data_IF_593810329857
#
_entry.id   IF_593810329857
#
_cell.length_a   1.000
_cell.length_b   1.000
_cell.length_c   1.000
_cell.angle_alpha   90.00
_cell.angle_beta   90.00
_cell.angle_gamma   90.00
#
_symmetry.space_group_name_H-M   'P 1'
#
loop_
_entity.id
_entity.type
_entity.pdbx_description
1 polymer ?
#
# COMPACT_ATOMS: atom_id res chain seq x y z
N UNK A 1 -29.34 8.64 -6.60
CA UNK A 1 -27.42 8.72 -5.68
C UNK A 1 -27.11 7.43 -5.54
N UNK A 2 -28.28 6.24 -5.83
CA UNK A 2 -27.00 4.66 -5.32
C UNK A 2 -26.25 4.10 -6.40
N UNK A 3 -26.97 4.29 -7.73
CA UNK A 3 -26.69 3.80 -8.64
C UNK A 3 -25.14 4.07 -9.55
N UNK A 4 -25.07 5.58 -9.21
CA UNK A 4 -23.53 6.19 -10.12
C UNK A 4 -22.43 5.72 -9.35
N UNK A 5 -22.61 5.74 -7.84
CA UNK A 5 -21.35 5.09 -7.03
C UNK A 5 -20.95 4.08 -7.22
N UNK A 6 -21.46 3.16 -7.72
CA UNK A 6 -21.00 1.88 -7.90
C UNK A 6 -20.38 1.60 -9.50
N UNK A 7 -20.52 2.78 -10.01
CA UNK A 7 -19.85 1.76 -11.32
C UNK A 7 -18.14 2.81 -11.11
N UNK A 8 -18.15 3.65 -10.54
CA UNK A 8 -16.84 4.09 -9.84
C UNK A 8 -15.95 2.92 -8.90
N UNK A 9 -16.70 2.29 -8.32
CA UNK A 9 -15.99 1.08 -7.63
C UNK A 9 -15.81 0.20 -8.62
N UNK A 10 -16.11 0.08 -9.88
CA UNK A 10 -15.48 -0.80 -10.90
C UNK A 10 -14.27 -0.67 -11.45
N UNK A 11 -13.47 0.34 -11.23
CA UNK A 11 -12.13 0.90 -11.89
C UNK A 11 -11.11 0.64 -10.84
N UNK A 12 -10.25 -0.26 -12.06
CA UNK A 12 -9.08 -0.26 -10.84
C UNK A 12 -7.29 0.31 -11.61
N UNK A 13 -7.30 1.61 -11.22
CA UNK A 13 -6.21 2.16 -11.64
C UNK A 13 -4.97 2.16 -11.54
N UNK A 14 -4.82 0.98 -10.32
CA UNK A 14 -3.14 0.57 -10.22
C UNK A 14 -3.09 -0.81 -11.57
N UNK A 15 -4.19 -1.73 -11.80
CA UNK A 15 -3.67 -2.50 -12.21
C UNK A 15 -4.01 -2.14 -13.90
N UNK A 16 -4.50 -0.79 -13.70
CA UNK A 16 -5.22 -0.83 -15.20
C UNK A 16 -3.58 0.06 -16.02
N UNK A 17 -3.24 0.79 -14.85
CA UNK A 17 -1.56 0.97 -15.21
C UNK A 17 -0.67 0.21 -15.45
N UNK A 18 -0.53 -1.01 -14.67
CA UNK A 18 0.51 -1.89 -14.46
C UNK A 18 0.12 -2.95 -15.66
N UNK A 19 -1.04 -2.90 -16.59
CA UNK A 19 -1.39 -3.99 -17.71
C UNK A 19 -0.81 -2.55 -18.88
N UNK A 20 -1.24 -1.64 -18.59
CA UNK A 20 -0.86 -1.04 -19.65
C UNK A 20 0.66 -0.34 -20.43
N UNK A 21 1.53 -1.44 -19.03
CA UNK A 21 3.06 -0.62 -19.26
C UNK A 21 3.95 -2.70 -19.67
N UNK A 22 3.26 -3.71 -19.83
CA UNK A 22 3.64 -5.19 -20.17
C UNK A 22 4.47 -4.49 -21.13
N UNK A 23 4.54 -4.46 -22.07
CA UNK A 23 5.62 -4.41 -22.87
C UNK A 23 6.44 -3.72 -22.97
N UNK A 24 6.77 -2.69 -22.57
CA UNK A 24 7.99 -1.70 -22.56
C UNK A 24 9.25 -2.46 -22.73
N UNK A 25 10.22 -1.66 -23.57
CA UNK A 25 11.46 -1.66 -22.86
C UNK A 25 12.02 -1.18 -21.91
N UNK A 26 12.32 -1.84 -20.83
CA UNK A 26 12.78 -1.13 -19.56
C UNK A 26 14.80 -1.07 -19.60
N UNK A 27 14.70 0.03 -19.21
CA UNK A 27 16.60 0.26 -18.42
C UNK A 27 16.65 0.64 -17.08
N UNK A 28 15.34 0.43 -16.63
CA UNK A 28 15.29 0.81 -14.88
C UNK A 28 15.09 -0.75 -14.11
N UNK A 29 15.27 -0.08 -12.94
CA UNK A 29 14.76 -1.83 -12.38
C UNK A 29 13.32 -1.68 -12.31
N UNK A 30 12.86 -3.30 -12.07
CA UNK A 30 13.88 -4.50 -11.19
C UNK A 30 14.67 -4.94 -12.59
N UNK A 31 16.11 -5.47 -12.39
CA UNK A 31 16.90 -5.43 -13.05
C UNK A 31 16.61 -6.89 -13.82
N UNK A 32 15.52 -7.87 -13.86
CA UNK A 32 14.81 -8.77 -14.51
C UNK A 32 14.49 -8.32 -16.09
N UNK A 33 14.01 -7.11 -15.84
CA UNK A 33 13.27 -6.66 -17.08
C UNK A 33 12.00 -7.56 -17.45
N UNK A 34 11.23 -7.09 -16.60
CA UNK A 34 10.02 -7.74 -16.78
C UNK A 34 9.65 -9.50 -17.18
N UNK A 35 11.13 -10.26 -16.38
CA UNK A 35 10.96 -11.72 -16.82
C UNK A 35 11.90 -11.87 -17.77
N UNK A 36 12.52 -10.90 -18.42
CA UNK A 36 12.59 -11.30 -20.02
C UNK A 36 14.51 -12.03 -20.00
N UNK A 37 14.49 -12.11 -18.33
CA UNK A 37 16.11 -11.99 -18.53
C UNK A 37 16.56 -13.60 -17.37
N UNK A 38 15.01 -14.18 -17.22
CA UNK A 38 14.79 -15.10 -16.68
C UNK A 38 15.17 -15.81 -17.70
N UNK A 39 16.47 -16.85 -17.46
CA UNK A 39 16.42 -17.79 -18.86
C UNK A 39 15.93 -19.40 -18.46
N UNK A 40 15.73 -19.77 -16.72
CA UNK A 40 15.10 -20.95 -16.58
C UNK A 40 14.04 -21.16 -15.75
N UNK A 41 13.43 -20.08 -15.52
CA UNK A 41 12.08 -19.99 -14.94
C UNK A 41 10.86 -19.92 -15.93
N UNK A 42 9.94 -20.46 -15.75
CA UNK A 42 9.00 -20.84 -16.39
C UNK A 42 8.14 -19.20 -16.63
N UNK A 43 7.70 -18.84 -17.79
CA UNK A 43 7.08 -17.65 -18.01
C UNK A 43 6.04 -17.20 -16.93
N UNK A 44 6.70 -16.34 -15.62
CA UNK A 44 5.45 -16.34 -15.06
C UNK A 44 4.84 -15.26 -15.03
N UNK A 45 3.58 -14.87 -15.50
CA UNK A 45 2.41 -14.10 -15.56
C UNK A 45 2.99 -12.53 -14.43
N UNK A 46 3.51 -12.91 -13.29
CA UNK A 46 3.44 -11.66 -12.63
C UNK A 46 4.70 -11.13 -12.73
N UNK A 47 5.80 -11.27 -13.08
CA UNK A 47 6.75 -10.70 -13.80
C UNK A 47 7.26 -9.40 -14.46
N UNK A 48 5.88 -9.51 -15.59
CA UNK A 48 5.47 -8.38 -15.99
C UNK A 48 5.12 -6.87 -15.95
N UNK A 49 4.47 -7.76 -14.50
CA UNK A 49 3.47 -6.45 -13.74
C UNK A 49 4.70 -5.84 -12.82
N UNK A 50 6.20 -6.51 -12.82
CA UNK A 50 6.87 -6.48 -11.41
C UNK A 50 7.98 -4.75 -12.13
N UNK A 51 7.26 -3.69 -11.28
CA UNK A 51 8.27 -2.75 -11.81
C UNK A 51 7.90 -2.26 -10.48
N UNK A 52 9.03 -0.86 -10.54
CA UNK A 52 9.09 0.22 -9.27
C UNK A 52 8.69 1.50 -9.87
N UNK A 53 8.53 2.01 -9.20
CA UNK A 53 7.83 3.48 -9.23
C UNK A 53 7.93 4.62 -10.33
N UNK A 54 7.66 4.50 -11.40
CA UNK A 54 7.89 5.40 -12.84
C UNK A 54 6.43 6.46 -12.75
N UNK A 55 6.56 7.23 -13.35
CA UNK A 55 5.62 8.30 -14.03
C UNK A 55 4.43 7.38 -14.14
N UNK A 56 4.68 6.39 -15.23
CA UNK A 56 3.88 5.54 -15.59
C UNK A 56 3.19 4.58 -14.68
N UNK A 57 3.70 3.36 -13.35
CA UNK A 57 3.11 3.22 -12.23
C UNK A 57 2.87 3.60 -10.94
N UNK A 58 3.18 5.13 -10.92
CA UNK A 58 3.31 6.07 -9.73
C UNK A 58 4.15 5.86 -8.66
N UNK A 59 3.60 6.20 -7.64
CA UNK A 59 4.46 6.12 -6.30
C UNK A 59 3.52 5.93 -5.02
N UNK A 60 3.79 4.99 -4.43
CA UNK A 60 2.43 4.40 -3.56
C UNK A 60 3.14 5.50 -2.31
N UNK A 61 4.25 5.62 -1.69
CA UNK A 61 4.88 6.61 -0.66
C UNK A 61 4.39 8.16 -1.25
N UNK A 62 4.16 8.59 -2.48
CA UNK A 62 3.81 9.89 -2.53
C UNK A 62 3.21 9.57 -3.43
N UNK A 63 1.46 9.65 -3.35
CA UNK A 63 0.72 9.57 -3.81
C UNK A 63 0.15 10.52 -4.58
N UNK A 64 0.13 10.26 -6.16
CA UNK A 64 -0.49 11.41 -6.83
C UNK A 64 -0.99 10.53 -8.14
N UNK A 65 -2.04 11.45 -9.32
CA UNK A 65 -2.20 10.62 -10.39
C UNK A 65 -3.24 9.76 -10.17
N UNK A 66 -3.39 8.37 -10.97
CA UNK A 66 -4.03 7.19 -10.68
C UNK A 66 -3.97 6.35 -9.39
N UNK A 67 -2.39 7.12 -8.77
CA UNK A 67 -2.40 6.01 -7.38
C UNK A 67 -3.52 6.96 -6.11
N UNK A 68 -3.36 8.42 -6.19
CA UNK A 68 -4.38 9.04 -5.43
C UNK A 68 -5.72 8.83 -5.56
N UNK A 69 -6.30 8.57 -7.10
CA UNK A 69 -7.41 7.78 -7.50
C UNK A 69 -8.03 6.63 -6.94
N UNK A 70 -6.58 5.45 -6.85
CA UNK A 70 -6.78 4.33 -6.55
C UNK A 70 -7.30 4.59 -4.54
N UNK A 71 -6.81 5.35 -3.92
CA UNK A 71 -6.71 5.31 -2.56
C UNK A 71 -8.01 6.25 -2.00
N UNK A 72 -8.54 7.01 -2.92
CA UNK A 72 -9.82 7.71 -2.86
C UNK A 72 -11.48 6.51 -3.02
N UNK A 73 -10.57 5.81 -3.83
CA UNK A 73 -11.66 4.83 -4.52
C UNK A 73 -12.06 3.64 -2.87
N UNK A 74 -10.78 3.42 -2.59
CA UNK A 74 -10.85 2.65 -1.18
C UNK A 74 -11.31 3.15 -0.44
N UNK A 75 -10.69 4.45 0.10
CA UNK A 75 -11.24 5.87 1.24
C UNK A 75 -13.10 5.55 1.05
N UNK A 76 -13.54 5.84 -0.14
CA UNK A 76 -15.01 5.50 -0.32
C UNK A 76 -15.91 4.63 -0.38
N UNK A 77 -14.98 3.65 -0.40
CA UNK A 77 -15.68 2.34 -0.12
C UNK A 77 -15.62 1.84 1.26
N UNK A 78 -14.66 1.93 1.83
CA UNK A 78 -14.75 1.42 3.56
C UNK A 78 -15.46 2.35 4.07
N UNK A 79 -15.67 4.07 3.41
CA UNK A 79 -16.37 4.81 4.33
C UNK A 79 -15.72 5.62 5.24
N UNK A 80 -14.45 5.49 5.02
CA UNK A 80 -13.17 6.02 5.80
C UNK A 80 -12.41 7.74 5.05
N UNK A 81 -12.47 8.77 5.58
CA UNK A 81 -11.94 10.17 5.69
C UNK A 81 -10.71 9.75 4.46
N UNK A 82 -9.70 8.86 4.82
CA UNK A 82 -8.36 8.58 4.07
C UNK A 82 -8.02 6.91 4.31
N UNK A 83 -7.63 6.37 3.18
CA UNK A 83 -7.36 5.50 2.86
C UNK A 83 -5.89 5.23 2.47
N UNK A 84 -4.30 4.39 2.67
CA UNK A 84 -3.26 4.63 2.26
C UNK A 84 -3.28 2.11 2.38
N UNK A 85 -2.70 2.13 0.98
CA UNK A 85 -2.28 0.83 0.93
C UNK A 85 -0.79 0.65 1.51
N UNK A 86 -0.44 -0.22 2.07
CA UNK A 86 0.69 -1.26 3.18
C UNK A 86 0.93 -2.73 2.39
N UNK A 87 2.14 -2.58 1.86
CA UNK A 87 2.18 -3.66 1.23
C UNK A 87 3.06 -4.75 2.36
N UNK A 88 3.48 -4.26 3.27
CA UNK A 88 4.28 -4.52 4.63
C UNK A 88 3.05 -5.09 5.81
N UNK A 89 1.87 -5.49 5.40
CA UNK A 89 0.60 -6.05 6.31
C UNK A 89 0.50 -5.11 7.51
N UNK A 90 -0.48 -5.74 8.65
CA UNK A 90 -1.10 -4.94 9.37
C UNK A 90 -0.04 -4.65 10.57
N UNK A 91 1.26 -5.30 10.90
CA UNK A 91 2.41 -4.95 11.45
C UNK A 91 2.49 -3.81 11.19
N UNK A 92 3.07 -3.59 10.06
CA UNK A 92 3.58 -2.22 10.20
C UNK A 92 2.57 -1.09 10.01
N UNK A 93 1.65 -1.42 9.72
CA UNK A 93 0.44 -0.55 9.87
C UNK A 93 0.13 -0.22 10.98
N UNK A 94 0.23 -1.18 12.57
CA UNK A 94 -0.10 -0.23 13.28
C UNK A 94 1.73 0.21 14.02
N UNK A 95 2.00 0.19 13.32
CA UNK A 95 3.70 1.26 13.63
C UNK A 95 3.74 2.21 13.14
N UNK A 96 2.78 2.59 11.76
CA UNK A 96 2.66 3.61 10.74
C UNK A 96 1.62 4.43 11.85
N UNK A 97 0.40 4.05 11.91
CA UNK A 97 -0.64 4.83 12.76
C UNK A 97 -0.43 5.07 13.79
N UNK A 98 0.44 4.69 15.00
CA UNK A 98 1.08 4.94 16.46
C UNK A 98 2.33 6.04 16.53
N UNK A 99 2.76 5.66 15.39
CA UNK A 99 3.65 6.93 15.45
C UNK A 99 3.13 8.59 14.64
N UNK A 100 2.46 8.05 13.74
CA UNK A 100 1.40 9.56 13.17
C UNK A 100 0.93 10.34 14.28
N UNK A 101 0.60 9.19 15.16
CA UNK A 101 -0.31 10.07 16.14
C UNK A 101 0.20 10.10 17.62
N UNK A 102 1.23 9.31 17.44
CA UNK A 102 1.55 9.98 19.44
C UNK A 102 3.24 10.28 19.14
N UNK A 103 3.63 10.44 20.32
CA UNK A 103 5.43 10.84 20.50
C UNK A 103 5.64 10.38 22.11
N UNK A 104 6.59 10.34 21.86
CA UNK A 104 7.22 9.43 22.77
C UNK A 104 7.07 10.01 24.47
N UNK A 105 6.77 8.98 25.13
CA UNK A 105 6.12 9.97 26.79
C UNK A 105 4.37 9.95 26.58
N UNK A 106 3.60 10.13 25.60
CA UNK A 106 2.21 9.57 25.58
C UNK A 106 1.35 8.13 25.83
N UNK A 107 0.85 8.43 26.72
CA UNK A 107 0.05 7.30 27.02
C UNK A 107 -1.04 7.03 26.08
N UNK A 108 -0.64 5.63 25.86
CA UNK A 108 -2.28 4.54 25.04
C UNK A 108 -2.78 3.99 25.48
N UNK A 109 -3.89 3.56 25.67
CA UNK A 109 -5.38 3.16 25.99
C UNK A 109 -4.86 1.68 25.12
N UNK A 110 -4.89 0.48 25.87
CA UNK A 110 -4.46 -0.62 25.41
C UNK A 110 -5.34 -1.63 25.59
N UNK A 111 -6.17 -2.65 25.22
CA UNK A 111 -6.78 -3.86 25.49
C UNK A 111 -5.48 -4.91 26.02
N UNK A 112 -5.79 -5.53 26.89
CA UNK A 112 -5.19 -7.02 27.70
C UNK A 112 -4.89 -7.48 26.49
N UNK A 113 -5.95 -7.79 25.22
CA UNK A 113 -6.22 -8.98 24.54
C UNK A 113 -5.69 -8.30 23.32
N UNK A 114 -4.60 -7.36 22.89
CA UNK A 114 -4.00 -6.27 22.10
C UNK A 114 -3.49 -7.41 21.24
N UNK A 115 -2.70 -7.26 19.76
CA UNK A 115 -2.07 -7.77 19.20
C UNK A 115 -0.48 -7.33 19.08
N UNK A 116 0.40 -8.21 19.37
CA UNK A 116 1.50 -8.04 19.90
C UNK A 116 2.48 -7.15 19.42
N UNK A 117 2.11 -6.81 17.71
CA UNK A 117 2.48 -5.92 17.66
C UNK A 117 2.44 -4.34 17.72
N UNK A 118 1.43 -4.01 18.61
CA UNK A 118 0.69 -3.13 18.75
C UNK A 118 1.79 -2.84 20.65
N UNK A 119 2.04 -3.96 21.06
CA UNK A 119 2.91 -3.78 22.00
C UNK A 119 4.06 -3.66 21.51
N UNK A 120 4.84 -3.98 20.65
CA UNK A 120 5.86 -3.84 20.26
C UNK A 120 6.03 -2.59 19.62
N UNK A 121 5.45 -1.79 19.13
CA UNK A 121 4.92 -0.80 18.93
C UNK A 121 5.24 0.46 19.95
N UNK A 122 3.91 0.37 21.08
CA UNK A 122 4.16 0.76 22.14
C UNK A 122 5.93 1.10 22.50
N UNK A 123 6.43 -0.16 23.19
CA UNK A 123 7.96 -0.03 23.41
C UNK A 123 9.18 0.27 22.00
N UNK A 124 9.08 0.38 21.53
CA UNK A 124 9.68 0.97 20.25
C UNK A 124 9.42 2.48 20.03
N UNK A 125 8.26 3.15 20.02
CA UNK A 125 7.94 4.61 20.00
C UNK A 125 8.01 5.26 21.51
N UNK A 126 8.45 4.34 22.46
CA UNK A 126 8.68 5.03 24.30
C UNK A 126 7.49 5.23 24.36
N UNK A 127 5.65 4.69 24.45
CA UNK A 127 4.86 5.13 24.66
C UNK A 127 4.37 4.89 25.94
N UNK A 128 3.59 5.09 27.04
CA UNK A 128 3.14 4.32 28.10
C UNK A 128 1.93 3.73 27.55
N UNK A 129 1.62 2.80 28.10
CA UNK A 129 0.34 1.61 27.61
C UNK A 129 -0.35 1.75 28.83
N UNK A 130 -1.28 2.56 28.66
CA UNK A 130 -2.71 1.63 30.05
C UNK A 130 -3.65 0.36 29.72
N UNK A 131 -3.62 -0.54 30.80
CA UNK A 131 -4.25 -1.78 30.00
C UNK A 131 -5.44 -1.54 30.90
#
# INVERSE_FOLDING_TARGET
>A
MSAEKNKDQALTPLADALRAMGDRVSFHMPGHRQGKLFQELPDLPISSLDTTELEASGDLAAPSGHVLEAYRLAASFFGAAESWFITSGTTTSLFIMMAAALREGDRVIMPRAVHIAAVHAAAILGLEPVF
#
